data_IF_551793519454
#
_entry.id   IF_551793519454
#
_cell.length_a   1.000
_cell.length_b   1.000
_cell.length_c   1.000
_cell.angle_alpha   90.00
_cell.angle_beta   90.00
_cell.angle_gamma   90.00
#
_symmetry.space_group_name_H-M   'P 1'
#
loop_
_entity.id
_entity.type
_entity.pdbx_description
1 polymer ?
#
# COMPACT_ATOMS: atom_id res chain seq x y z
N UNK A 1 49.54 -38.78 -18.38
CA UNK A 1 48.91 -38.36 -17.71
C UNK A 1 49.10 -37.25 -17.03
N UNK A 2 49.86 -36.52 -17.14
CA UNK A 2 49.64 -34.93 -17.11
C UNK A 2 48.27 -33.92 -18.09
N UNK A 3 47.92 -34.02 -19.24
CA UNK A 3 46.52 -33.64 -19.99
C UNK A 3 45.22 -34.16 -19.39
N UNK A 4 45.06 -35.45 -18.84
CA UNK A 4 43.66 -35.44 -18.02
C UNK A 4 43.98 -35.03 -16.33
N UNK A 5 44.95 -34.86 -15.86
CA UNK A 5 44.82 -34.52 -14.90
C UNK A 5 45.33 -32.82 -14.76
N UNK A 6 45.40 -32.16 -16.24
CA UNK A 6 44.27 -30.88 -16.10
C UNK A 6 42.99 -30.53 -16.55
N UNK A 7 42.65 -31.04 -17.69
CA UNK A 7 41.28 -31.23 -17.78
C UNK A 7 40.54 -31.71 -16.87
N UNK A 8 40.75 -32.28 -15.51
CA UNK A 8 39.96 -32.67 -14.31
C UNK A 8 39.70 -31.54 -13.30
N UNK A 9 41.35 -30.70 -13.65
CA UNK A 9 41.67 -29.63 -12.53
C UNK A 9 40.65 -28.18 -13.40
N UNK A 10 40.64 -28.33 -14.74
CA UNK A 10 39.65 -27.16 -15.18
C UNK A 10 38.65 -27.67 -14.92
N UNK A 11 37.78 -28.52 -15.15
CA UNK A 11 36.47 -28.99 -14.88
C UNK A 11 36.20 -28.43 -13.16
N UNK A 12 36.95 -28.89 -12.13
CA UNK A 12 36.78 -28.94 -10.84
C UNK A 12 36.88 -27.22 -10.88
N UNK A 13 38.28 -26.17 -11.18
CA UNK A 13 37.38 -24.66 -11.24
C UNK A 13 36.29 -24.00 -12.03
N UNK A 14 36.09 -24.90 -13.22
CA UNK A 14 35.06 -24.40 -13.57
C UNK A 14 33.67 -24.91 -12.81
N UNK A 15 33.46 -25.93 -12.31
CA UNK A 15 32.35 -25.75 -11.11
C UNK A 15 32.79 -25.12 -10.19
N UNK A 16 33.79 -24.74 -9.36
CA UNK A 16 34.11 -24.21 -8.32
C UNK A 16 33.58 -22.38 -8.82
N UNK A 17 34.15 -22.11 -10.15
CA UNK A 17 33.49 -20.33 -10.56
C UNK A 17 32.30 -20.26 -10.80
N UNK A 18 31.67 -21.37 -11.46
CA UNK A 18 29.79 -21.43 -11.37
C UNK A 18 29.35 -21.61 -10.17
N UNK A 19 29.81 -22.45 -8.79
CA UNK A 19 29.32 -22.36 -7.61
C UNK A 19 29.61 -21.12 -6.91
N UNK A 20 30.88 -19.97 -7.27
CA UNK A 20 30.79 -19.14 -6.43
C UNK A 20 30.40 -17.76 -7.14
N UNK A 21 30.14 -17.62 -8.73
CA UNK A 21 29.17 -17.03 -9.11
C UNK A 21 27.75 -16.85 -8.65
N UNK A 22 26.95 -18.43 -8.47
CA UNK A 22 26.05 -18.78 -8.40
C UNK A 22 25.72 -17.94 -6.63
N UNK A 23 26.29 -18.08 -5.88
CA UNK A 23 26.52 -17.70 -4.42
C UNK A 23 26.22 -16.45 -4.14
N UNK A 24 27.58 -15.41 -5.53
CA UNK A 24 27.27 -13.62 -4.83
C UNK A 24 25.73 -13.50 -5.78
N UNK A 25 25.14 -14.15 -6.67
CA UNK A 25 24.34 -13.79 -7.15
C UNK A 25 23.04 -13.80 -5.87
N UNK A 26 23.06 -14.92 -5.25
CA UNK A 26 21.91 -15.04 -4.39
C UNK A 26 22.25 -14.09 -3.19
N UNK A 27 23.52 -14.17 -3.15
CA UNK A 27 23.88 -12.91 -1.72
C UNK A 27 23.59 -11.59 -2.21
N UNK A 28 23.76 -10.83 -3.28
CA UNK A 28 23.08 -9.68 -3.88
C UNK A 28 21.92 -9.66 -3.65
N UNK A 29 20.57 -10.71 -4.36
CA UNK A 29 19.54 -10.48 -4.27
C UNK A 29 18.99 -10.55 -2.76
N UNK A 30 19.48 -11.82 -1.74
CA UNK A 30 18.90 -11.29 -0.52
C UNK A 30 19.59 -10.12 0.48
N UNK A 31 20.37 -9.48 0.00
CA UNK A 31 20.95 -8.23 0.46
C UNK A 31 19.97 -6.63 -0.28
N UNK A 32 19.29 -7.07 -1.18
CA UNK A 32 18.42 -5.98 -2.07
C UNK A 32 17.16 -6.47 -1.57
N UNK A 33 16.77 -7.59 -1.55
CA UNK A 33 15.31 -7.70 -0.45
C UNK A 33 15.44 -7.14 0.44
N UNK A 34 16.12 -7.61 1.36
CA UNK A 34 16.36 -6.99 2.77
C UNK A 34 16.43 -5.48 3.22
N UNK A 35 17.32 -4.63 1.61
CA UNK A 35 16.77 -3.42 1.88
C UNK A 35 15.49 -2.87 1.40
N UNK A 36 14.24 -3.46 0.63
CA UNK A 36 13.55 -3.04 0.19
C UNK A 36 12.35 -3.45 1.33
N UNK A 37 12.39 -4.41 2.19
CA UNK A 37 12.03 -4.74 3.46
C UNK A 37 12.10 -3.21 4.57
N UNK A 38 12.98 -3.00 4.72
CA UNK A 38 13.74 -1.94 5.41
C UNK A 38 12.95 -0.40 5.14
N UNK A 39 12.57 -0.34 3.75
CA UNK A 39 12.13 0.66 2.70
C UNK A 39 10.94 0.80 3.43
N UNK A 40 10.30 -0.08 3.34
CA UNK A 40 8.83 -0.28 3.65
C UNK A 40 8.22 -0.05 4.98
N UNK A 41 9.21 -0.71 5.69
CA UNK A 41 9.15 -0.80 7.13
C UNK A 41 8.55 0.94 7.57
N UNK A 42 10.03 1.62 7.03
CA UNK A 42 10.32 3.14 7.68
C UNK A 42 9.49 3.87 6.68
N UNK A 43 8.81 3.45 5.61
CA UNK A 43 7.59 4.50 4.98
C UNK A 43 6.49 4.21 5.90
N UNK A 44 5.98 2.84 6.41
CA UNK A 44 4.60 2.60 7.04
C UNK A 44 4.72 3.39 8.13
N UNK A 45 6.40 3.28 8.96
CA UNK A 45 6.00 4.22 10.11
C UNK A 45 6.39 5.93 10.29
N UNK A 46 7.01 6.32 9.10
CA UNK A 46 6.77 7.59 8.59
C UNK A 46 5.02 7.95 8.29
N UNK A 47 4.32 7.55 7.51
CA UNK A 47 3.04 7.57 7.43
C UNK A 47 1.87 7.07 8.53
N UNK A 48 2.21 6.41 9.37
CA UNK A 48 1.42 6.09 10.83
C UNK A 48 1.49 7.62 11.72
N UNK A 49 3.00 8.06 11.88
CA UNK A 49 3.46 9.04 12.66
C UNK A 49 3.39 10.53 11.78
N UNK A 50 2.19 10.43 10.54
CA UNK A 50 2.21 11.86 9.63
C UNK A 50 3.08 12.32 9.20
N UNK A 51 4.92 12.16 9.49
CA UNK A 51 5.92 12.76 8.54
C UNK A 51 5.91 13.04 7.41
N UNK A 52 5.74 13.94 7.47
CA UNK A 52 5.20 14.17 5.33
C UNK A 52 7.04 14.65 4.45
N UNK A 53 7.78 14.88 5.27
CA UNK A 53 8.87 15.36 5.05
C UNK A 53 9.82 13.87 4.64
N UNK A 54 9.81 13.03 5.66
CA UNK A 54 10.32 11.60 5.67
C UNK A 54 9.40 10.27 4.54
N UNK A 55 8.44 10.79 4.60
CA UNK A 55 7.63 10.63 3.58
C UNK A 55 7.80 11.09 2.35
N UNK A 56 8.09 12.10 1.60
CA UNK A 56 8.67 12.53 0.19
C UNK A 56 9.96 11.65 0.22
N UNK A 57 11.16 12.19 0.89
CA UNK A 57 12.49 11.30 0.50
C UNK A 57 12.34 10.18 0.13
N UNK A 58 11.24 9.52 1.30
CA UNK A 58 11.35 7.79 0.78
C UNK A 58 10.60 7.34 -0.89
N UNK A 59 9.45 8.09 -0.57
CA UNK A 59 8.68 7.85 -1.91
C UNK A 59 9.16 7.91 -3.16
N UNK A 60 9.69 9.45 -3.07
CA UNK A 60 11.19 9.38 -4.16
C UNK A 60 11.80 8.50 -4.68
N UNK A 61 12.79 7.95 -3.39
CA UNK A 61 13.98 7.31 -3.53
C UNK A 61 13.32 5.84 -4.09
N UNK A 62 12.07 5.60 -3.85
CA UNK A 62 11.54 4.54 -3.94
C UNK A 62 11.04 4.05 -5.57
N UNK A 63 10.57 5.22 -5.73
CA UNK A 63 9.98 5.49 -7.32
C UNK A 63 11.33 5.49 -8.08
N UNK A 64 12.44 6.26 -8.00
CA UNK A 64 13.45 5.76 -8.70
C UNK A 64 13.85 4.83 -9.12
N UNK A 65 14.14 4.12 -7.84
CA UNK A 65 14.78 2.53 -7.11
C UNK A 65 14.22 1.26 -8.11
N UNK A 66 12.69 1.90 -7.52
CA UNK A 66 12.15 0.13 -7.72
C UNK A 66 10.45 0.57 -8.11
N UNK A 67 10.06 0.28 -9.45
CA UNK A 67 8.91 0.19 -10.03
C UNK A 67 7.97 -1.23 -8.84
N UNK A 68 7.57 -0.30 -7.86
CA UNK A 68 7.20 -1.27 -6.53
C UNK A 68 6.00 -0.73 -6.50
N UNK A 69 4.35 -0.95 -7.24
CA UNK A 69 3.31 -0.24 -6.89
C UNK A 69 2.63 -0.56 -6.20
N UNK A 70 3.39 -1.38 -4.43
CA UNK A 70 2.43 -1.40 -3.67
C UNK A 70 2.87 -0.95 -2.55
N UNK A 71 4.51 -0.07 -2.52
CA UNK A 71 4.77 0.83 -1.12
C UNK A 71 4.09 2.13 -0.91
N UNK A 72 3.96 2.72 -1.94
CA UNK A 72 2.60 4.23 -1.88
C UNK A 72 1.46 3.54 -1.51
N UNK A 73 0.97 2.69 -2.04
CA UNK A 73 -0.57 1.92 -1.84
C UNK A 73 -0.89 1.74 -0.41
N UNK A 74 0.26 0.87 0.33
CA UNK A 74 0.43 1.10 1.59
C UNK A 74 0.68 2.30 2.58
N UNK A 75 1.07 3.07 2.40
CA UNK A 75 1.02 4.35 3.07
C UNK A 75 -0.12 5.47 2.71
N UNK A 76 -0.13 5.21 1.97
CA UNK A 76 -1.92 5.83 1.79
C UNK A 76 -2.75 4.90 2.69
N UNK A 77 -2.97 3.80 3.01
CA UNK A 77 -3.66 3.55 4.24
C UNK A 77 -3.44 3.62 5.50
N UNK A 78 -2.16 3.61 5.60
CA UNK A 78 -1.83 3.74 6.87
C UNK A 78 -2.09 5.53 7.50
N UNK A 79 -1.90 6.21 6.01
CA UNK A 79 -2.10 7.75 6.73
C UNK A 79 -3.50 8.12 6.83
N UNK A 80 -4.31 7.17 5.91
CA UNK A 80 -5.98 7.11 6.08
C UNK A 80 -6.56 6.96 7.33
N UNK A 81 -5.90 5.70 8.66
CA UNK A 81 -6.01 5.22 9.36
C UNK A 81 -5.53 6.13 10.46
N UNK A 82 -4.57 7.38 10.18
CA UNK A 82 -4.19 7.70 11.21
C UNK A 82 -4.42 9.70 11.42
N UNK A 83 -5.37 9.69 10.33
CA UNK A 83 -5.81 11.56 9.41
C UNK A 83 -4.90 11.85 9.31
N UNK A 84 -3.53 11.65 8.55
CA UNK A 84 -2.61 12.28 7.85
C UNK A 84 -2.85 12.73 6.73
N UNK A 85 -3.90 13.91 6.24
CA UNK A 85 -4.31 14.16 5.35
C UNK A 85 -2.97 14.90 4.22
N UNK A 86 -2.33 15.54 4.78
CA UNK A 86 -0.97 16.28 4.23
C UNK A 86 -0.43 15.06 3.20
N UNK A 87 -0.33 14.11 4.43
CA UNK A 87 0.81 12.63 3.52
C UNK A 87 0.03 12.27 2.37
N UNK A 88 -1.25 11.80 2.46
CA UNK A 88 -2.33 11.58 1.76
C UNK A 88 -2.36 12.54 0.31
N UNK A 89 -2.19 13.74 0.56
CA UNK A 89 -1.81 14.85 -0.47
C UNK A 89 -1.17 14.48 -1.27
N UNK A 90 -0.17 13.95 -0.70
CA UNK A 90 1.47 14.02 -1.75
C UNK A 90 1.17 12.81 -1.99
N UNK A 91 0.58 11.37 -1.52
CA UNK A 91 1.07 10.31 -2.15
C UNK A 91 -0.22 10.58 -3.16
N UNK A 92 -1.17 10.85 -3.53
CA UNK A 92 -2.61 10.81 -4.17
C UNK A 92 -1.47 11.63 -5.86
N UNK A 93 -0.67 12.92 -5.73
CA UNK A 93 0.22 13.56 -6.35
C UNK A 93 1.01 12.61 -7.01
N UNK A 94 1.81 11.59 -6.87
CA UNK A 94 2.76 10.49 -6.77
C UNK A 94 1.72 9.69 -7.59
N UNK A 95 0.71 9.65 -8.33
CA UNK A 95 -0.44 8.72 -9.22
C UNK A 95 -0.58 7.71 -8.44
N UNK A 96 -0.60 6.91 -6.92
CA UNK A 96 -1.05 6.17 -6.04
C UNK A 96 -2.56 5.90 -5.93
N UNK A 97 -2.69 4.50 -6.57
CA UNK A 97 -4.19 3.75 -6.79
C UNK A 97 -4.60 3.72 -5.51
N UNK A 98 -5.91 4.98 -5.70
CA UNK A 98 -6.87 4.70 -4.04
C UNK A 98 -7.51 3.67 -3.96
N UNK A 99 -7.42 3.03 -4.67
CA UNK A 99 -8.30 1.76 -4.42
C UNK A 99 -7.72 0.63 -4.07
N UNK A 100 -6.58 0.76 -3.97
CA UNK A 100 -5.84 -0.52 -3.27
C UNK A 100 -6.55 -1.11 -2.06
N UNK A 101 -6.44 -2.38 -1.90
CA UNK A 101 -6.87 -3.62 -0.90
C UNK A 101 -5.39 -3.80 -0.46
N UNK A 102 -5.69 -3.71 1.09
CA UNK A 102 -4.08 -4.25 2.06
C UNK A 102 -4.41 -5.86 2.17
N UNK A 103 -3.22 -6.30 2.31
CA UNK A 103 -2.83 -7.78 2.49
C UNK A 103 -3.25 -8.19 3.68
N UNK A 104 -4.15 -7.40 4.67
CA UNK A 104 -4.57 -7.86 5.53
C UNK A 104 -5.43 -8.83 5.71
N UNK A 105 -5.49 -9.28 7.22
CA UNK A 105 -6.30 -10.69 7.03
C UNK A 105 -8.00 -9.77 6.16
N UNK A 106 -8.49 -8.58 6.64
CA UNK A 106 -9.67 -7.85 6.30
C UNK A 106 -9.74 -7.67 4.71
N UNK A 107 -8.67 -7.36 4.09
CA UNK A 107 -8.58 -7.07 2.84
C UNK A 107 -9.25 -5.40 2.48
N UNK A 108 -8.75 -4.29 3.45
CA UNK A 108 -9.66 -3.13 3.55
C UNK A 108 -8.78 -2.45 2.51
N UNK A 109 -9.56 -0.87 1.92
CA UNK A 109 -9.30 0.19 1.55
C UNK A 109 -8.99 1.32 1.95
N UNK A 110 -8.15 2.17 1.77
CA UNK A 110 -8.03 3.48 2.66
C UNK A 110 -9.42 4.17 3.01
N UNK A 111 -10.45 3.94 2.08
CA UNK A 111 -11.50 4.91 2.69
C UNK A 111 -12.00 3.76 3.63
N UNK A 112 -12.27 2.03 3.43
CA UNK A 112 -12.23 1.25 4.78
C UNK A 112 -12.18 1.86 6.28
N UNK A 113 -10.16 2.16 6.71
CA UNK A 113 -9.74 2.41 7.67
C UNK A 113 -10.12 4.18 7.90
N UNK A 114 -10.44 5.01 6.84
CA UNK A 114 -10.74 6.14 7.24
C UNK A 114 -12.30 6.03 7.65
N UNK A 115 -12.85 5.36 7.70
CA UNK A 115 -14.65 4.94 7.73
C UNK A 115 -14.64 4.76 9.10
N UNK A 116 -13.84 3.45 9.16
CA UNK A 116 -13.98 2.70 10.83
C UNK A 116 -13.24 3.32 11.72
N UNK A 117 -12.37 4.51 11.54
CA UNK A 117 -12.07 5.08 12.46
C UNK A 117 -12.55 6.53 12.74
N UNK A 118 -14.07 7.12 11.36
CA UNK A 118 -14.34 7.87 11.62
C UNK A 118 -13.90 9.91 11.67
N UNK A 119 -12.81 9.08 10.41
CA UNK A 119 -12.01 10.59 9.80
C UNK A 119 -12.94 11.61 8.50
N UNK A 120 -13.79 12.05 8.93
CA UNK A 120 -15.11 12.79 7.85
C UNK A 120 -13.88 13.41 6.93
N UNK A 121 -12.89 14.18 7.60
CA UNK A 121 -12.47 14.92 6.02
C UNK A 121 -11.62 13.80 5.13
N UNK A 122 -11.02 12.91 6.02
CA UNK A 122 -10.55 12.25 5.08
C UNK A 122 -11.00 11.12 4.15
N UNK A 123 -12.63 10.64 5.05
CA UNK A 123 -13.25 9.80 3.94
C UNK A 123 -13.82 11.15 2.90
N UNK A 124 -14.01 12.17 2.95
CA UNK A 124 -14.51 13.12 1.80
C UNK A 124 -13.34 13.36 0.92
N UNK A 125 -12.43 13.59 1.46
CA UNK A 125 -11.19 13.59 0.53
C UNK A 125 -10.93 12.54 -0.19
N UNK A 126 -10.88 11.75 0.24
CA UNK A 126 -10.80 9.96 -0.68
C UNK A 126 -11.66 9.64 -1.92
N UNK A 127 -12.94 10.25 -1.32
CA UNK A 127 -14.23 10.36 -2.39
C UNK A 127 -14.11 11.49 -3.35
N UNK A 128 -13.44 12.58 -3.43
CA UNK A 128 -13.09 13.37 -4.40
C UNK A 128 -12.07 12.60 -5.13
N UNK A 129 -11.37 12.10 -4.86
CA UNK A 129 -10.08 11.81 -5.20
C UNK A 129 -10.64 10.11 -6.36
N UNK A 130 -11.46 9.82 -6.08
CA UNK A 130 -12.41 8.66 -6.77
C UNK A 130 -12.24 7.26 -6.20
N UNK A 131 -11.74 7.33 -4.63
CA UNK A 131 -12.30 6.36 -4.16
C UNK A 131 -13.92 5.48 -3.94
N UNK A 132 -13.66 4.43 -4.73
CA UNK A 132 -14.78 3.08 -4.80
C UNK A 132 -16.15 3.29 -3.22
N UNK A 133 -16.68 3.56 -3.33
CA UNK A 133 -17.63 3.34 -1.70
C UNK A 133 -18.52 2.02 -1.92
N UNK A 134 -18.15 1.28 -3.21
CA UNK A 134 -18.95 0.00 -3.03
C UNK A 134 -18.20 -1.29 -2.68
N UNK A 135 -16.36 -1.01 -3.00
CA UNK A 135 -15.51 -2.26 -2.84
C UNK A 135 -16.06 -2.77 -1.32
N UNK A 136 -16.23 -4.00 -1.25
CA UNK A 136 -16.24 -4.92 0.12
C UNK A 136 -15.28 -5.41 0.29
N UNK A 137 -14.71 -5.23 1.91
CA UNK A 137 -13.75 -6.27 2.32
C UNK A 137 -13.75 -7.73 2.42
N UNK A 138 -13.22 -8.59 2.73
CA UNK A 138 -12.93 -9.73 3.02
C UNK A 138 -14.26 -10.45 3.63
N UNK A 139 -14.94 -9.96 4.44
CA UNK A 139 -16.02 -9.62 5.20
C UNK A 139 -17.69 -9.55 4.69
N UNK A 140 -17.08 -8.98 3.46
CA UNK A 140 -18.49 -8.44 2.68
C UNK A 140 -18.62 -7.07 2.75
N UNK A 141 -18.61 -6.74 3.83
CA UNK A 141 -18.53 -5.27 4.14
C UNK A 141 -18.09 -4.05 3.31
N UNK A 142 -19.16 -3.28 2.88
CA UNK A 142 -18.67 -1.77 2.41
C UNK A 142 -18.31 -0.69 3.20
N UNK A 143 -17.49 0.13 3.10
CA UNK A 143 -17.55 1.43 4.05
C UNK A 143 -18.63 1.65 4.66
N UNK A 144 -19.76 1.86 4.37
CA UNK A 144 -21.04 2.43 4.37
C UNK A 144 -21.37 1.79 5.72
N UNK A 145 -21.36 0.06 5.19
CA UNK A 145 -21.89 -0.70 6.38
C UNK A 145 -20.53 -0.79 7.46
N UNK A 146 -19.52 -0.65 7.55
CA UNK A 146 -18.28 -0.23 8.29
C UNK A 146 -18.86 0.73 9.23
N UNK A 147 -19.30 1.79 8.80
CA UNK A 147 -19.91 3.26 9.73
C UNK A 147 -20.95 2.93 10.21
N UNK A 148 -21.94 1.99 10.00
CA UNK A 148 -22.92 1.88 10.43
C UNK A 148 -22.98 1.29 11.54
N UNK A 149 -22.03 -0.27 11.35
CA UNK A 149 -21.57 -0.90 12.83
C UNK A 149 -20.22 -0.04 13.77
N UNK A 150 -19.90 0.98 13.07
CA UNK A 150 -19.17 1.29 14.17
C UNK A 150 -19.91 2.82 14.92
N UNK A 151 -20.82 3.29 14.42
CA UNK A 151 -21.63 4.25 15.05
C UNK A 151 -22.10 3.74 16.07
N UNK A 152 -22.79 2.46 16.03
CA UNK A 152 -23.62 2.04 17.40
C UNK A 152 -22.30 1.97 18.52
N UNK A 153 -21.17 2.05 17.99
CA UNK A 153 -20.28 1.58 19.57
C UNK A 153 -20.02 3.29 19.76
N UNK A 154 -19.07 3.97 19.24
CA UNK A 154 -18.71 5.06 19.09
C UNK A 154 -19.42 6.37 18.72
N UNK A 155 -20.57 7.38 19.84
CA UNK A 155 -21.55 8.12 19.17
C UNK A 155 -20.93 9.05 18.92
N UNK A 156 -19.54 9.41 19.61
CA UNK A 156 -18.96 10.74 19.51
C UNK A 156 -18.31 11.53 18.18
N UNK A 157 -18.29 10.10 17.04
CA UNK A 157 -17.24 10.36 15.93
C UNK A 157 -18.78 11.24 14.79
N UNK A 158 -18.47 11.22 13.73
CA UNK A 158 -19.40 11.97 12.81
C UNK A 158 -19.82 11.35 11.94
N UNK A 159 -20.43 10.07 12.59
CA UNK A 159 -20.80 8.73 11.67
C UNK A 159 -21.83 8.62 10.80
N UNK A 160 -22.91 10.19 11.31
CA UNK A 160 -24.11 10.57 10.49
C UNK A 160 -23.59 10.96 9.08
N UNK A 161 -22.94 11.73 9.24
CA UNK A 161 -22.21 12.66 8.12
C UNK A 161 -21.36 11.46 7.18
N UNK A 162 -20.52 10.96 7.97
CA UNK A 162 -19.68 9.82 6.95
C UNK A 162 -20.73 8.86 6.17
N UNK A 163 -22.02 8.46 6.98
CA UNK A 163 -23.07 7.46 6.05
C UNK A 163 -23.64 8.26 5.33
N UNK A 164 -23.94 9.16 5.43
CA UNK A 164 -24.92 10.28 4.27
C UNK A 164 -23.52 11.00 2.88
N UNK A 165 -22.83 10.99 3.60
CA UNK A 165 -21.38 11.12 1.73
C UNK A 165 -21.51 9.61 1.56
N UNK A 166 -21.15 8.86 1.96
CA UNK A 166 -20.77 7.10 1.03
C UNK A 166 -22.38 6.89 0.71
N UNK A 167 -23.94 7.33 1.00
CA UNK A 167 -24.32 7.00 0.38
C UNK A 167 -25.05 7.35 -0.87
N UNK A 168 -24.64 8.98 -0.41
CA UNK A 168 -24.41 9.97 -1.98
C UNK A 168 -23.56 9.38 -2.57
N UNK A 169 -21.88 8.99 -2.26
CA UNK A 169 -21.29 8.56 -3.45
C UNK A 169 -21.73 7.46 -4.06
N UNK A 170 -22.03 6.45 -2.97
CA UNK A 170 -22.74 5.21 -4.17
C UNK A 170 -23.90 5.47 -5.29
N UNK A 171 -24.89 6.37 -4.76
CA UNK A 171 -26.24 6.85 -5.67
C UNK A 171 -25.44 7.47 -6.89
N UNK A 172 -24.07 8.40 -6.91
CA UNK A 172 -23.92 9.01 -7.82
C UNK A 172 -22.74 8.66 -8.57
N UNK A 173 -22.34 6.98 -8.57
CA UNK A 173 -21.89 5.94 -9.20
C UNK A 173 -22.86 5.26 -10.09
N UNK A 174 -23.32 4.95 -9.17
CA UNK A 174 -24.79 3.96 -9.53
C UNK A 174 -25.30 5.11 -10.78
N UNK A 175 -25.43 6.07 -11.10
CA UNK A 175 -26.34 7.15 -11.79
C UNK A 175 -25.42 7.34 -13.10
N UNK A 176 -24.20 7.20 -12.93
CA UNK A 176 -23.09 7.57 -13.62
C UNK A 176 -22.64 6.10 -14.70
N UNK A 177 -23.48 5.05 -14.32
CA UNK A 177 -23.46 3.74 -15.00
C UNK A 177 -24.29 3.36 -16.28
N UNK A 178 -25.56 4.44 -15.83
CA UNK A 178 -26.79 4.59 -16.41
C UNK A 178 -27.05 5.45 -17.50
N UNK A 179 -25.48 6.34 -18.04
CA UNK A 179 -25.60 7.08 -18.82
C UNK A 179 -25.01 6.34 -20.63
N UNK A 180 -26.33 6.79 -20.97
CA UNK A 180 -25.80 5.78 -22.85
C UNK A 180 -24.69 6.78 -23.18
#
# INVERSE_FOLDING_TARGET
MNKLNKNVKNSLNLVWLIVTVICVIITYYCMKAKATDNYKQILQVAAEDCSLEITKLLVKDILDMHNTPNVGSKALIYSARKNCLEVMKFLITEEVNVNVIDDSTYQRTALHHATYEGHLEIVRFLLEKGANPNIKDDDGKTPRTVAVLRSRHNKDKPYDEIISLLYNAEKQMQSSVVKP
#
